data_IF_298504275499
#
_entry.id   IF_298504275499
#
_cell.length_a   1.000
_cell.length_b   1.000
_cell.length_c   1.000
_cell.angle_alpha   90.00
_cell.angle_beta   90.00
_cell.angle_gamma   90.00
#
_symmetry.space_group_name_H-M   'P 1'
#
loop_
_entity.id
_entity.type
_entity.pdbx_description
1 polymer ?
#
# COMPACT_ATOMS: atom_id res chain seq x y z
N UNK A 1 4.23 -6.62 24.39
CA UNK A 1 3.60 -6.80 23.11
C UNK A 1 4.07 -7.45 22.06
N UNK A 2 5.42 -7.33 22.01
CA UNK A 2 6.37 -6.94 20.14
C UNK A 2 5.80 -7.99 19.03
N UNK A 3 4.34 -7.86 18.66
CA UNK A 3 4.07 -8.49 17.39
C UNK A 3 5.32 -8.48 16.16
N UNK A 4 6.18 -9.58 16.49
CA UNK A 4 6.74 -9.48 15.13
C UNK A 4 6.19 -10.43 13.78
N UNK A 5 5.78 -8.98 13.31
CA UNK A 5 5.39 -9.30 11.73
C UNK A 5 6.25 -10.56 11.02
N UNK A 6 7.33 -10.78 11.05
CA UNK A 6 8.03 -11.84 10.58
C UNK A 6 7.92 -12.98 11.01
N UNK A 7 7.16 -13.22 12.13
CA UNK A 7 7.27 -14.44 12.87
C UNK A 7 5.92 -15.30 12.46
N UNK A 8 4.78 -14.31 12.23
CA UNK A 8 3.91 -15.24 11.86
C UNK A 8 3.28 -15.76 10.64
N UNK A 9 4.57 -16.90 10.36
CA UNK A 9 4.23 -17.43 9.40
C UNK A 9 2.96 -17.98 8.81
N UNK A 10 2.23 -17.44 8.33
CA UNK A 10 0.41 -18.03 8.18
C UNK A 10 0.88 -18.36 6.25
N UNK A 11 1.74 -18.22 5.63
CA UNK A 11 2.36 -18.56 4.43
C UNK A 11 1.71 -19.80 4.16
N UNK A 12 1.96 -20.82 4.97
CA UNK A 12 1.70 -22.37 4.80
C UNK A 12 0.05 -22.38 4.54
N UNK A 13 -0.59 -21.23 5.32
CA UNK A 13 -2.13 -21.49 5.25
C UNK A 13 -2.59 -21.38 3.75
N UNK A 14 -2.03 -20.22 3.13
CA UNK A 14 -2.31 -20.02 1.81
C UNK A 14 -1.44 -21.07 1.06
N UNK A 15 -0.28 -21.53 1.33
CA UNK A 15 -0.16 -23.00 0.42
C UNK A 15 -0.52 -24.45 0.52
N UNK A 16 -1.51 -24.06 1.47
CA UNK A 16 -1.94 -25.65 1.61
C UNK A 16 -3.79 -25.15 1.05
N UNK A 17 -4.18 -24.06 1.01
CA UNK A 17 -5.49 -23.90 0.24
C UNK A 17 -4.66 -24.03 -1.21
N UNK A 18 -4.22 -23.31 -1.86
CA UNK A 18 -3.68 -23.15 -3.05
C UNK A 18 -3.41 -24.47 -3.36
N UNK A 19 -2.75 -25.34 -2.51
CA UNK A 19 -2.62 -27.05 -2.79
C UNK A 19 -3.88 -27.95 -3.29
N UNK A 20 -4.90 -27.37 -1.99
CA UNK A 20 -6.05 -28.24 -2.47
C UNK A 20 -6.66 -27.86 -3.73
N UNK A 21 -6.90 -26.64 -3.82
CA UNK A 21 -7.58 -25.90 -4.85
C UNK A 21 -6.65 -26.80 -6.46
N UNK A 22 -5.83 -26.80 -6.63
CA UNK A 22 -5.09 -26.96 -7.79
C UNK A 22 -4.85 -29.01 -7.59
N UNK A 23 -5.12 -29.62 -6.74
CA UNK A 23 -5.35 -31.03 -6.25
C UNK A 23 -7.13 -31.05 -7.31
N UNK A 24 -7.73 -30.41 -6.80
CA UNK A 24 -9.15 -30.44 -7.21
C UNK A 24 -9.32 -30.29 -8.49
N UNK A 25 -8.88 -28.95 -8.64
CA UNK A 25 -8.78 -28.58 -10.28
C UNK A 25 -7.70 -29.99 -10.88
N UNK A 26 -7.26 -30.55 -10.48
CA UNK A 26 -6.44 -31.56 -11.93
C UNK A 26 -6.99 -32.86 -11.85
N UNK A 27 -8.12 -32.70 -10.97
CA UNK A 27 -8.79 -34.27 -11.00
C UNK A 27 -10.13 -33.69 -11.88
N UNK A 28 -10.12 -32.54 -12.02
CA UNK A 28 -11.98 -32.37 -13.22
C UNK A 28 -11.01 -31.78 -14.33
N UNK A 29 -9.95 -31.08 -15.08
CA UNK A 29 -9.29 -30.89 -16.12
C UNK A 29 -8.10 -30.48 -16.02
N UNK A 30 -7.15 -31.77 -16.21
CA UNK A 30 -5.69 -31.57 -16.11
C UNK A 30 -4.88 -30.17 -17.17
N UNK A 31 -5.78 -30.50 -18.74
CA UNK A 31 -4.72 -29.54 -19.34
C UNK A 31 -5.13 -27.87 -18.80
N UNK A 32 -6.39 -27.93 -18.18
CA UNK A 32 -6.67 -26.28 -17.80
C UNK A 32 -6.00 -25.86 -17.14
N UNK A 33 -5.75 -26.96 -16.13
CA UNK A 33 -4.90 -27.10 -14.91
C UNK A 33 -3.16 -26.32 -15.11
N UNK A 34 -2.84 -27.21 -16.43
CA UNK A 34 -1.43 -27.05 -16.61
C UNK A 34 -1.36 -25.24 -16.72
N UNK A 35 -2.47 -25.05 -17.67
CA UNK A 35 -2.27 -23.97 -18.71
C UNK A 35 -2.55 -22.57 -17.51
N UNK A 36 -3.13 -22.82 -16.53
CA UNK A 36 -3.16 -21.79 -15.26
C UNK A 36 -2.04 -21.61 -14.58
N UNK A 37 -1.63 -23.03 -14.54
CA UNK A 37 0.16 -22.66 -13.74
C UNK A 37 1.40 -21.71 -14.46
N UNK A 38 1.22 -22.52 -15.92
CA UNK A 38 1.93 -22.26 -16.77
C UNK A 38 1.78 -20.04 -16.75
N UNK A 39 0.27 -20.01 -16.47
CA UNK A 39 0.22 -18.72 -16.70
C UNK A 39 0.45 -18.13 -15.51
N UNK A 40 0.22 -18.20 -14.37
CA UNK A 40 0.72 -17.59 -13.18
C UNK A 40 2.24 -17.71 -13.11
N UNK A 41 2.80 -18.64 -13.64
CA UNK A 41 4.27 -19.04 -13.80
C UNK A 41 4.92 -17.10 -14.66
N UNK A 42 4.42 -17.14 -15.79
CA UNK A 42 4.94 -16.29 -16.44
C UNK A 42 4.22 -14.43 -16.09
N UNK A 43 3.34 -14.80 -15.51
CA UNK A 43 2.93 -13.39 -14.32
C UNK A 43 3.65 -13.01 -13.46
N UNK A 44 4.50 -14.20 -12.43
CA UNK A 44 5.55 -13.77 -12.25
C UNK A 44 6.87 -13.51 -12.76
N UNK A 45 7.40 -14.25 -13.60
CA UNK A 45 8.40 -13.56 -14.02
C UNK A 45 8.00 -12.42 -14.91
N UNK A 46 7.03 -11.69 -15.19
CA UNK A 46 6.71 -10.39 -15.90
C UNK A 46 6.47 -9.34 -14.95
N UNK A 47 6.35 -9.71 -13.42
CA UNK A 47 5.94 -8.97 -12.76
C UNK A 47 7.34 -8.54 -11.39
N UNK A 48 8.15 -9.51 -11.74
CA UNK A 48 9.48 -9.93 -10.98
C UNK A 48 10.62 -8.30 -11.21
N UNK A 49 10.81 -8.35 -12.64
CA UNK A 49 10.99 -7.02 -13.02
C UNK A 49 10.92 -5.70 -12.31
N UNK A 50 9.31 -5.87 -12.45
CA UNK A 50 8.56 -4.29 -11.88
C UNK A 50 8.72 -4.31 -10.53
N UNK A 51 8.38 -5.35 -9.67
CA UNK A 51 8.94 -5.86 -8.12
C UNK A 51 10.68 -5.12 -7.97
N UNK A 52 11.52 -5.50 -8.40
CA UNK A 52 12.52 -5.20 -8.11
C UNK A 52 12.70 -3.64 -8.65
N UNK A 53 12.39 -2.96 -9.58
CA UNK A 53 12.51 -1.58 -9.74
C UNK A 53 11.76 -0.62 -8.78
N UNK A 54 10.70 -1.05 -8.25
CA UNK A 54 9.55 -0.54 -7.07
C UNK A 54 10.61 -0.78 -5.98
N UNK A 55 11.08 -2.12 -5.27
CA UNK A 55 12.04 -2.05 -4.45
C UNK A 55 13.26 -1.35 -4.38
N UNK A 56 14.27 -0.66 -5.80
CA UNK A 56 14.75 0.13 -5.65
C UNK A 56 15.03 1.82 -5.31
N UNK A 57 13.10 1.97 -5.92
CA UNK A 57 13.07 3.09 -6.20
C UNK A 57 12.45 3.52 -4.46
N UNK A 58 11.53 2.54 -4.21
CA UNK A 58 11.67 2.37 -2.46
C UNK A 58 13.16 3.18 -1.25
N UNK A 59 13.83 2.10 -2.35
CA UNK A 59 15.45 2.25 -1.08
C UNK A 59 15.58 3.74 -1.27
N UNK A 60 15.55 4.16 -2.74
CA UNK A 60 16.12 5.21 -3.19
C UNK A 60 15.10 6.91 -2.44
N UNK A 61 14.20 6.38 -2.41
CA UNK A 61 12.82 7.51 -1.38
C UNK A 61 13.30 7.19 0.14
N UNK A 62 14.10 6.53 0.64
CA UNK A 62 14.68 5.99 1.51
C UNK A 62 15.42 7.04 2.29
N UNK A 63 16.44 7.48 1.15
CA UNK A 63 17.55 8.02 1.80
C UNK A 63 16.71 9.49 0.95
N UNK A 64 16.31 9.64 -0.04
CA UNK A 64 15.72 11.16 -0.48
C UNK A 64 14.90 11.71 0.90
N UNK A 65 13.66 11.27 0.84
CA UNK A 65 12.88 11.81 1.93
C UNK A 65 13.17 11.68 3.79
N UNK A 66 14.57 11.11 3.95
CA UNK A 66 14.94 10.98 5.00
C UNK A 66 14.61 12.08 5.54
N UNK A 67 15.24 13.26 5.44
CA UNK A 67 16.02 14.56 6.11
C UNK A 67 14.41 15.06 5.86
N UNK A 68 13.67 15.22 5.23
CA UNK A 68 12.00 15.35 4.98
C UNK A 68 10.66 14.66 6.20
N UNK A 69 11.40 13.08 5.98
CA UNK A 69 10.34 12.77 7.03
C UNK A 69 10.58 12.87 8.49
N UNK A 70 12.07 13.27 8.93
CA UNK A 70 12.66 13.68 10.10
C UNK A 70 12.20 14.62 10.38
N UNK A 71 12.11 15.93 9.69
CA UNK A 71 11.73 17.61 10.02
C UNK A 71 10.21 17.49 10.17
N UNK A 72 9.32 16.94 9.02
CA UNK A 72 7.83 17.55 8.31
C UNK A 72 7.03 16.38 9.07
N UNK A 73 7.19 15.06 9.59
CA UNK A 73 6.30 14.28 9.94
C UNK A 73 6.15 14.24 11.54
N UNK A 74 6.54 14.71 12.78
CA UNK A 74 6.59 14.87 13.58
C UNK A 74 5.26 15.79 13.98
N UNK A 75 5.67 17.09 12.83
CA UNK A 75 3.96 17.65 13.04
C UNK A 75 2.70 17.27 12.58
N UNK A 76 1.86 16.96 12.99
CA UNK A 76 0.36 16.20 12.78
C UNK A 76 0.01 16.73 11.58
N UNK A 77 -0.21 17.95 11.22
CA UNK A 77 -0.62 18.59 10.30
C UNK A 77 0.54 18.34 8.95
N UNK A 78 1.34 19.04 8.93
CA UNK A 78 2.56 18.83 8.42
C UNK A 78 2.42 17.28 7.46
N UNK A 79 2.86 16.47 8.66
CA UNK A 79 2.75 15.24 8.47
C UNK A 79 2.03 14.14 7.34
N UNK A 80 0.91 14.52 8.09
CA UNK A 80 -0.34 14.03 7.42
C UNK A 80 -0.98 14.51 6.19
N UNK A 81 -1.03 15.86 6.01
CA UNK A 81 -1.00 16.51 4.50
C UNK A 81 0.36 16.37 3.61
N UNK A 82 1.50 15.79 3.94
CA UNK A 82 2.53 15.53 3.05
C UNK A 82 2.17 14.06 3.31
N UNK A 83 2.37 13.04 3.87
CA UNK A 83 1.50 11.63 3.47
C UNK A 83 0.67 11.82 2.68
N UNK A 84 -0.27 12.45 2.35
CA UNK A 84 -1.61 12.69 1.69
C UNK A 84 -0.78 12.94 0.32
N UNK A 85 0.38 13.56 0.33
CA UNK A 85 0.65 13.72 -1.32
C UNK A 85 1.46 12.96 -1.63
N UNK A 86 2.53 12.20 -0.95
CA UNK A 86 3.42 11.01 -1.12
C UNK A 86 2.37 10.07 -1.85
N UNK A 87 0.95 9.58 -1.10
CA UNK A 87 0.39 8.65 -1.55
C UNK A 87 -0.07 8.52 -2.75
N UNK A 88 -0.33 10.24 -3.04
CA UNK A 88 -0.99 10.46 -4.48
C UNK A 88 0.45 10.20 -6.03
N UNK A 89 1.41 11.02 -5.04
CA UNK A 89 2.39 10.75 -6.14
C UNK A 89 3.23 9.94 -6.03
N UNK A 90 2.50 8.31 -5.40
CA UNK A 90 3.52 7.04 -5.83
C UNK A 90 2.82 6.75 -6.60
N UNK A 91 2.70 5.98 -8.03
CA UNK A 91 2.03 5.23 -8.46
C UNK A 91 3.16 3.79 -8.22
N UNK A 92 2.62 2.76 -8.11
CA UNK A 92 2.99 1.09 -7.55
C UNK A 92 2.10 0.56 -7.21
N UNK A 93 2.36 -0.71 -7.05
CA UNK A 93 1.95 -2.04 -6.49
C UNK A 93 1.60 -1.58 -4.96
N UNK A 94 0.52 -2.07 -4.60
CA UNK A 94 -0.26 -1.63 -2.98
C UNK A 94 0.69 -2.00 -1.82
N UNK A 95 1.71 -3.45 -2.38
CA UNK A 95 2.77 -3.87 -1.43
C UNK A 95 3.48 -2.72 -1.12
N UNK A 96 4.33 -1.91 -1.80
CA UNK A 96 5.38 -0.86 -1.77
C UNK A 96 4.85 0.00 -0.74
N UNK A 97 3.77 0.73 -0.56
CA UNK A 97 3.63 1.14 0.16
C UNK A 97 4.23 0.69 1.98
N UNK A 98 4.21 -0.38 2.34
CA UNK A 98 4.58 -0.57 3.69
C UNK A 98 5.79 -0.97 4.22
N UNK A 99 6.84 -0.89 3.66
CA UNK A 99 8.10 -0.16 3.81
C UNK A 99 8.40 1.08 4.21
N UNK A 100 7.64 1.80 3.42
CA UNK A 100 7.79 3.57 3.27
C UNK A 100 7.11 3.89 4.59
N UNK A 101 5.92 3.28 4.76
CA UNK A 101 5.21 4.00 6.12
C UNK A 101 5.95 3.17 7.22
N UNK A 102 6.79 2.05 7.33
CA UNK A 102 7.62 1.76 8.32
C UNK A 102 8.79 2.58 8.60
N UNK A 103 9.11 2.96 7.01
CA UNK A 103 10.41 4.25 7.20
C UNK A 103 9.64 5.43 7.91
N UNK A 104 8.82 6.03 7.78
CA UNK A 104 8.27 6.76 8.44
C UNK A 104 8.10 6.57 10.12
N UNK A 105 7.12 5.90 10.85
CA UNK A 105 7.63 5.79 11.80
C UNK A 105 8.50 4.91 12.38
N UNK A 106 9.56 4.43 11.84
CA UNK A 106 11.05 4.45 12.71
C UNK A 106 11.74 5.60 12.30
N UNK A 107 11.79 6.33 11.71
CA UNK A 107 11.69 7.94 11.65
C UNK A 107 11.29 8.98 12.23
N UNK A 108 10.48 8.52 13.36
CA UNK A 108 9.66 9.17 14.60
C UNK A 108 8.57 9.81 13.87
N UNK A 109 8.12 9.42 12.83
CA UNK A 109 6.75 10.30 12.22
C UNK A 109 5.92 9.35 12.80
N UNK A 110 4.73 10.87 12.96
CA UNK A 110 3.75 10.49 13.62
C UNK A 110 2.46 9.11 12.78
N UNK A 111 1.91 8.72 13.90
CA UNK A 111 1.04 7.50 13.13
C UNK A 111 0.19 7.84 12.26
N UNK A 112 -0.53 8.71 12.61
CA UNK A 112 -1.51 9.79 11.74
C UNK A 112 -1.02 9.66 9.80
N UNK A 113 0.14 10.23 10.35
CA UNK A 113 0.48 10.31 8.67
C UNK A 113 1.38 8.92 7.85
N UNK A 114 1.42 7.86 8.77
CA UNK A 114 1.60 6.91 7.55
C UNK A 114 0.21 6.22 7.32
N UNK A 115 -1.02 6.33 8.40
CA UNK A 115 -2.40 6.54 8.07
C UNK A 115 -2.95 6.88 6.98
N UNK A 116 -2.57 8.18 6.87
CA UNK A 116 -2.64 9.00 5.63
C UNK A 116 -2.11 8.55 4.29
N UNK A 117 -0.91 8.32 4.60
CA UNK A 117 0.15 7.43 3.22
C UNK A 117 -0.57 5.98 2.85
N UNK A 118 -0.76 5.13 3.42
CA UNK A 118 -1.71 3.80 3.16
C UNK A 118 -3.04 4.39 3.09
N UNK A 119 -3.64 4.95 3.72
CA UNK A 119 -5.60 5.38 2.80
C UNK A 119 -5.24 6.04 1.51
N UNK A 120 -4.52 7.41 1.27
CA UNK A 120 -4.50 7.64 -0.06
C UNK A 120 -4.18 7.41 -1.09
N UNK A 121 -2.89 6.43 -0.80
CA UNK A 121 -2.63 5.51 -1.96
C UNK A 121 -3.62 4.22 -2.10
N UNK A 122 -4.54 4.06 -1.32
CA UNK A 122 -5.65 2.83 -1.61
C UNK A 122 -6.91 3.47 -2.21
N UNK A 123 -7.14 5.24 -2.06
CA UNK A 123 -8.09 6.06 -2.01
C UNK A 123 -8.23 6.33 -3.38
N UNK A 124 -7.19 7.33 -3.27
CA UNK A 124 -6.56 8.74 -4.83
C UNK A 124 -6.69 8.07 -5.89
N UNK A 125 -5.70 6.67 -6.32
CA UNK A 125 -5.42 5.97 -7.30
C UNK A 125 -5.37 6.36 -8.19
N UNK A 126 -4.24 7.55 -8.41
CA UNK A 126 -3.80 8.17 -9.37
C UNK A 126 -2.36 8.17 -9.58
N UNK A 127 -1.97 7.43 -10.77
CA UNK A 127 -2.85 8.09 -12.20
C UNK A 127 -4.05 7.27 -12.77
N UNK A 128 -3.59 5.75 -12.26
CA UNK A 128 -4.41 4.57 -12.68
C UNK A 128 -5.37 4.80 -12.67
N UNK A 129 -6.17 4.72 -11.52
CA UNK A 129 -7.35 4.92 -11.66
C UNK A 129 -8.13 6.05 -12.49
N UNK A 130 -7.62 7.00 -12.83
CA UNK A 130 -7.73 7.98 -13.05
C UNK A 130 -8.14 8.23 -14.65
N UNK A 131 -7.48 7.52 -15.53
CA UNK A 131 -7.55 7.77 -16.66
C UNK A 131 -9.28 6.68 -17.04
N UNK A 132 -9.43 5.44 -16.59
CA UNK A 132 -10.00 4.96 -16.50
C UNK A 132 -11.75 5.30 -16.41
N UNK A 133 -11.65 5.91 -14.91
CA UNK A 133 -13.04 6.46 -14.50
C UNK A 133 -13.14 7.67 -15.32
N UNK A 134 -12.53 8.64 -15.61
CA UNK A 134 -12.65 10.00 -16.55
C UNK A 134 -13.21 9.15 -17.87
N UNK A 135 -12.90 8.23 -18.31
CA UNK A 135 -12.97 7.48 -19.97
C UNK A 135 -14.56 6.99 -19.77
N UNK A 136 -14.48 6.74 -18.62
CA UNK A 136 -16.08 5.82 -18.20
C UNK A 136 -17.18 6.49 -17.68
N UNK A 137 -16.90 7.35 -16.58
CA UNK A 137 -17.68 7.67 -15.49
C UNK A 137 -17.56 9.55 -15.40
N UNK A 138 -16.51 9.76 -16.33
CA UNK A 138 -16.38 11.59 -17.02
C UNK A 138 -15.95 12.04 -15.63
N UNK A 139 -15.53 13.40 -15.99
CA UNK A 139 -14.64 13.93 -15.23
C UNK A 139 -14.84 15.05 -14.10
N UNK A 140 -16.45 14.88 -14.11
CA UNK A 140 -17.03 15.72 -12.90
C UNK A 140 -17.62 14.39 -11.52
N UNK A 141 -17.52 13.02 -11.91
CA UNK A 141 -17.58 11.94 -11.36
C UNK A 141 -15.95 11.71 -10.62
N UNK A 142 -15.15 11.80 -11.49
CA UNK A 142 -13.65 11.77 -11.01
C UNK A 142 -13.28 12.83 -10.11
N UNK A 143 -13.43 14.25 -10.74
CA UNK A 143 -13.32 15.13 -9.81
C UNK A 143 -13.84 14.88 -7.95
N UNK A 144 -15.19 14.49 -7.98
CA UNK A 144 -16.07 14.78 -6.98
C UNK A 144 -15.69 13.49 -6.15
N UNK A 145 -15.39 12.22 -6.63
CA UNK A 145 -14.77 11.14 -6.20
C UNK A 145 -13.18 11.27 -5.68
N UNK A 146 -12.71 12.00 -5.65
CA UNK A 146 -11.56 12.71 -5.71
C UNK A 146 -10.86 13.37 -4.85
N UNK A 147 -11.99 14.65 -4.54
CA UNK A 147 -12.22 15.51 -3.21
C UNK A 147 -13.10 14.60 -2.35
N UNK A 148 -13.68 13.30 -2.00
CA UNK A 148 -14.43 12.94 -1.28
C UNK A 148 -13.26 11.97 -1.06
N UNK A 149 -12.32 11.42 -1.57
CA UNK A 149 -11.10 10.85 -1.27
C UNK A 149 -9.92 11.25 -0.62
N UNK A 150 -9.91 12.26 -0.93
CA UNK A 150 -9.15 13.31 0.05
C UNK A 150 -9.53 13.74 1.30
N UNK A 151 -10.61 13.76 1.29
CA UNK A 151 -11.06 14.42 2.33
C UNK A 151 -11.21 12.78 3.68
N UNK A 152 -11.39 11.69 3.08
CA UNK A 152 -11.65 10.44 3.45
C UNK A 152 -10.05 10.21 3.80
N UNK A 153 -9.27 10.11 3.56
CA UNK A 153 -8.00 10.41 3.54
C UNK A 153 -7.13 10.94 4.69
N UNK A 154 -7.15 12.06 4.96
CA UNK A 154 -7.33 13.39 5.49
C UNK A 154 -7.61 12.94 7.02
N UNK A 155 -9.49 12.68 7.10
CA UNK A 155 -9.62 11.95 8.45
C UNK A 155 -9.40 11.47 9.09
N UNK A 156 -8.95 9.73 8.19
CA UNK A 156 -8.54 8.27 8.95
C UNK A 156 -7.14 9.17 9.20
N UNK A 157 -6.32 9.70 8.85
CA UNK A 157 -5.14 10.47 9.46
C UNK A 157 -5.21 10.95 10.55
N UNK A 158 -6.34 11.82 10.37
CA UNK A 158 -6.47 13.27 11.98
C UNK A 158 -6.90 11.88 13.09
N UNK A 159 -7.81 11.20 12.32
CA UNK A 159 -8.52 9.96 13.72
C UNK A 159 -7.60 9.42 14.17
N UNK A 160 -6.43 8.61 13.18
CA UNK A 160 -5.63 7.97 13.69
C UNK A 160 -4.65 8.27 14.65
N UNK A 161 -4.45 9.45 14.49
CA UNK A 161 -3.22 10.21 15.80
C UNK A 161 -4.34 10.61 16.24
N UNK A 162 -5.38 11.43 16.46
CA UNK A 162 -6.04 11.37 17.59
C UNK A 162 -6.29 10.02 18.62
N UNK A 163 -6.42 8.75 17.85
CA UNK A 163 -6.75 7.76 18.63
C UNK A 163 -5.32 7.51 19.37
N UNK A 164 -3.89 7.67 18.97
CA UNK A 164 -2.89 7.49 19.03
C UNK A 164 -2.22 8.14 20.64
N UNK A 165 -3.32 9.49 20.87
CA UNK A 165 -3.32 10.28 21.84
C UNK A 165 -3.61 9.73 22.47
N UNK A 166 -4.88 8.63 22.70
CA UNK A 166 -5.36 8.08 23.75
C UNK A 166 -4.96 6.51 24.11
N UNK A 167 -4.83 6.06 23.21
CA UNK A 167 -4.22 4.55 23.06
C UNK A 167 -3.02 4.83 22.52
N UNK A 168 -2.11 4.71 23.09
CA UNK A 168 -0.31 4.64 22.30
C UNK A 168 -0.57 3.60 21.46
N UNK A 169 -0.82 3.77 20.37
CA UNK A 169 -0.35 2.50 19.24
C UNK A 169 0.56 2.64 18.79
N UNK A 170 1.41 3.64 18.93
CA UNK A 170 3.16 3.52 18.93
C UNK A 170 3.76 4.21 19.41
N UNK A 171 4.27 4.59 19.99
CA UNK A 171 5.04 5.50 20.57
C UNK A 171 6.89 5.16 20.11
N UNK A 172 7.64 6.30 19.28
CA UNK A 172 8.89 5.79 19.74
C UNK A 172 9.84 5.78 20.71
#
# INVERSE_FOLDING_TARGET
MTMNIFTDSSWWIVGIVVAIMYIWSLRKNREKTVHAFRRSGRFILKSLPLFFLAVLLIGFMQIVLADFIEYSFQDPNVGILSATVLGLLLPGPRYAIYPLAQVILVAGGNIGAVMALIASQQLLDVPEGCFIEVKFLGGRFFLARLLIAVATTLVAGYLAYAVNFFIPLWSP
#
